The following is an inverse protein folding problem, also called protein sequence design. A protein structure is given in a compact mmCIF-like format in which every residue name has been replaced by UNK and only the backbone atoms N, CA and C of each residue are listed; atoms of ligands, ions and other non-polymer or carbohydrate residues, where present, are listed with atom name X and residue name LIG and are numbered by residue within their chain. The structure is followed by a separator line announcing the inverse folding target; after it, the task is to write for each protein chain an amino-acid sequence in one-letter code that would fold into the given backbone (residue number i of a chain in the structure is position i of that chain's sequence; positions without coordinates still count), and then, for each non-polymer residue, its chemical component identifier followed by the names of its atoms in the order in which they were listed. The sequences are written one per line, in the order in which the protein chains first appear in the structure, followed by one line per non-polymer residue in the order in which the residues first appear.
data_IF_989748787912
#
_entry.id   IF_989748787912
#
_cell.length_a   1.000
_cell.length_b   1.000
_cell.length_c   1.000
_cell.angle_alpha   90.00
_cell.angle_beta   90.00
_cell.angle_gamma   90.00
#
_symmetry.space_group_name_H-M   'P 1'
#
loop_
_entity.id
_entity.type
_entity.pdbx_description
1 polymer ?
#
# COMPACT_ATOMS: atom_id res chain seq x y z
N UNK A 1 30.86 -24.58 -22.02
CA UNK A 1 31.20 -23.34 -20.93
C UNK A 1 30.82 -22.20 -20.93
N UNK A 2 29.61 -22.15 -20.87
CA UNK A 2 28.62 -20.50 -21.36
C UNK A 2 28.88 -19.42 -20.79
N UNK A 3 29.26 -18.23 -21.49
CA UNK A 3 30.17 -17.30 -21.34
C UNK A 3 29.30 -16.57 -20.55
N UNK A 4 29.50 -16.57 -18.99
CA UNK A 4 28.87 -15.37 -18.14
C UNK A 4 29.74 -14.26 -18.29
N UNK A 5 28.75 -12.79 -18.16
CA UNK A 5 29.34 -11.60 -18.58
C UNK A 5 30.21 -11.16 -16.82
N UNK A 6 30.94 -10.69 -17.18
CA UNK A 6 31.58 -9.76 -15.54
C UNK A 6 30.47 -9.09 -14.82
N UNK A 7 30.23 -9.81 -13.62
CA UNK A 7 29.42 -8.94 -12.40
C UNK A 7 28.01 -9.89 -12.44
N UNK A 8 27.84 -10.78 -13.66
CA UNK A 8 26.84 -11.19 -13.69
C UNK A 8 26.72 -12.90 -13.26
N UNK A 9 25.76 -13.55 -12.39
CA UNK A 9 25.74 -14.33 -11.93
C UNK A 9 25.13 -15.56 -12.34
N UNK A 10 25.15 -16.73 -12.49
CA UNK A 10 24.23 -17.70 -13.24
C UNK A 10 23.13 -17.88 -12.41
N UNK A 11 21.89 -17.82 -12.75
CA UNK A 11 20.75 -18.37 -11.99
C UNK A 11 20.37 -19.50 -11.44
N UNK A 12 20.39 -19.76 -9.94
CA UNK A 12 20.51 -20.92 -9.04
C UNK A 12 19.04 -21.43 -8.86
N UNK A 13 18.74 -22.62 -8.70
CA UNK A 13 17.79 -23.30 -8.53
C UNK A 13 17.44 -23.18 -6.82
N UNK A 14 16.24 -22.20 -6.31
CA UNK A 14 16.06 -22.35 -4.64
C UNK A 14 15.36 -22.89 -4.26
N UNK A 15 15.50 -24.08 -3.25
CA UNK A 15 14.25 -24.38 -2.88
C UNK A 15 13.27 -23.71 -2.40
N UNK A 16 12.16 -23.76 -2.48
CA UNK A 16 11.00 -23.38 -0.96
C UNK A 16 11.02 -22.72 -0.15
N UNK A 17 11.82 -23.67 0.67
CA UNK A 17 12.11 -23.36 2.03
C UNK A 17 13.26 -22.10 2.62
N UNK A 18 14.32 -22.19 1.23
CA UNK A 18 15.12 -20.67 1.29
C UNK A 18 14.60 -19.53 1.08
N UNK A 19 13.24 -19.50 0.17
CA UNK A 19 12.93 -18.39 -0.19
C UNK A 19 12.19 -17.50 1.08
N UNK A 20 12.30 -16.65 1.77
CA UNK A 20 11.73 -15.98 2.91
C UNK A 20 10.59 -15.64 2.33
N UNK A 21 9.69 -16.14 3.62
CA UNK A 21 7.91 -16.36 3.66
C UNK A 21 7.59 -14.81 3.09
N UNK A 22 6.34 -15.44 2.58
CA UNK A 22 5.75 -14.26 1.38
C UNK A 22 5.36 -12.63 2.54
N UNK A 23 5.08 -13.87 3.59
CA UNK A 23 4.78 -12.45 5.00
C UNK A 23 6.02 -11.47 5.51
N UNK A 24 7.09 -12.00 4.74
CA UNK A 24 8.08 -11.06 5.77
C UNK A 24 8.78 -10.46 4.67
N UNK A 25 8.55 -10.80 3.17
CA UNK A 25 8.93 -9.51 1.96
C UNK A 25 8.27 -8.46 2.15
N UNK A 26 9.15 -7.45 2.50
CA UNK A 26 8.50 -6.35 2.62
C UNK A 26 8.91 -6.09 0.63
N UNK A 27 7.84 -5.90 -0.01
CA UNK A 27 8.27 -4.96 -1.56
C UNK A 27 8.63 -4.05 -1.97
N UNK A 28 8.14 -2.91 -0.96
CA UNK A 28 8.23 -1.50 -0.66
C UNK A 28 8.31 -1.05 0.78
N UNK A 29 9.72 0.10 0.81
CA UNK A 29 10.51 0.91 2.15
C UNK A 29 9.34 1.78 2.22
N UNK A 30 8.92 1.99 3.29
CA UNK A 30 7.63 2.99 3.68
C UNK A 30 7.80 3.79 5.24
N UNK A 31 7.81 5.20 5.36
CA UNK A 31 7.82 5.62 6.47
C UNK A 31 6.74 6.73 6.79
N UNK A 32 6.54 6.08 8.10
CA UNK A 32 5.30 7.05 8.62
C UNK A 32 5.08 7.97 8.88
N UNK A 33 4.39 9.36 8.48
CA UNK A 33 4.47 10.55 8.83
C UNK A 33 3.28 10.90 9.66
N UNK A 34 3.93 11.66 11.08
CA UNK A 34 3.00 12.06 11.83
C UNK A 34 2.63 13.76 11.76
N UNK A 35 0.74 13.45 12.00
CA UNK A 35 0.62 14.66 11.67
C UNK A 35 0.66 15.78 12.75
N UNK A 36 1.69 15.53 13.51
CA UNK A 36 1.95 16.96 14.50
C UNK A 36 3.65 17.09 13.65
N UNK A 37 3.70 16.39 12.96
CA UNK A 37 5.09 17.07 12.32
C UNK A 37 5.47 17.83 11.66
N UNK A 38 6.19 19.48 12.56
CA UNK A 38 5.47 20.49 11.39
C UNK A 38 6.01 20.90 10.00
N UNK A 39 6.77 19.80 9.50
CA UNK A 39 7.50 20.16 8.05
C UNK A 39 6.44 20.08 7.08
N UNK A 40 6.04 21.07 6.29
CA UNK A 40 4.98 20.90 5.41
C UNK A 40 5.73 20.42 3.70
N UNK A 41 7.01 20.00 4.13
CA UNK A 41 7.45 19.28 3.19
C UNK A 41 6.94 17.85 2.87
N UNK A 42 7.00 17.35 4.23
CA UNK A 42 6.60 16.05 4.27
C UNK A 42 5.06 16.08 3.71
N UNK A 43 4.17 17.00 3.82
CA UNK A 43 3.13 16.57 2.83
C UNK A 43 3.37 17.45 1.15
N UNK A 44 4.32 17.79 1.33
CA UNK A 44 4.22 18.36 -0.06
C UNK A 44 4.70 17.50 -1.51
N UNK A 45 4.07 17.28 -2.25
CA UNK A 45 4.16 16.53 -3.82
C UNK A 45 3.11 15.25 -3.83
N UNK A 46 3.64 14.55 -4.58
CA UNK A 46 2.35 13.46 -5.55
C UNK A 46 1.95 13.00 -4.33
N UNK A 47 0.18 12.65 -3.63
CA UNK A 47 -0.18 11.81 -3.01
C UNK A 47 -1.59 11.41 -3.35
N UNK A 48 -2.15 10.15 -2.36
CA UNK A 48 -3.08 9.56 -2.64
C UNK A 48 -4.35 9.15 -1.42
N UNK A 49 -5.41 10.00 -1.70
CA UNK A 49 -6.00 9.74 -0.57
C UNK A 49 -6.76 8.16 -0.59
N UNK A 50 -6.98 7.56 0.59
CA UNK A 50 -7.50 6.11 0.87
C UNK A 50 -8.56 6.27 1.83
N UNK A 51 -9.80 5.60 1.04
CA UNK A 51 -11.04 5.85 2.19
C UNK A 51 -11.95 4.15 1.80
N UNK A 52 -12.19 3.63 3.13
CA UNK A 52 -13.13 2.43 2.95
C UNK A 52 -14.03 2.58 3.84
N UNK A 53 -15.15 2.54 3.13
CA UNK A 53 -16.88 2.92 3.97
C UNK A 53 -17.61 1.66 3.63
N UNK A 54 -18.45 1.47 4.31
CA UNK A 54 -19.57 0.59 4.03
C UNK A 54 -20.46 1.45 4.12
N UNK A 55 -21.45 1.44 2.99
CA UNK A 55 -22.90 2.18 2.76
C UNK A 55 -23.97 1.58 2.41
N UNK A 56 -24.93 1.49 3.11
CA UNK A 56 -26.41 0.87 2.84
C UNK A 56 -25.83 -0.77 2.98
N UNK A 57 -25.22 -1.32 3.87
CA UNK A 57 -24.48 -3.03 3.87
C UNK A 57 -23.54 -3.22 2.87
N UNK A 58 -23.04 -2.34 1.73
CA UNK A 58 -22.28 -2.78 0.87
C UNK A 58 -20.70 -2.11 1.31
N UNK A 59 -19.89 -2.59 1.07
CA UNK A 59 -18.16 -2.62 1.11
C UNK A 59 -18.27 -1.47 0.16
N UNK A 60 -17.26 -0.54 0.63
CA UNK A 60 -17.20 0.54 -0.58
C UNK A 60 -15.80 1.17 -0.26
N UNK A 61 -14.95 0.99 -1.12
CA UNK A 61 -13.52 1.35 -1.05
C UNK A 61 -13.54 2.30 -2.17
N UNK A 62 -12.68 3.84 -1.67
CA UNK A 62 -12.44 4.93 -2.49
C UNK A 62 -11.00 4.74 -2.48
N UNK A 63 -10.41 5.05 -3.69
CA UNK A 63 -8.75 5.35 -3.83
C UNK A 63 -8.61 6.57 -4.78
N UNK A 64 -8.56 7.86 -3.89
CA UNK A 64 -8.40 9.19 -4.87
C UNK A 64 -7.11 9.43 -4.93
N UNK A 65 -6.59 9.49 -6.21
CA UNK A 65 -5.02 10.17 -6.39
C UNK A 65 -5.37 11.62 -6.59
N UNK A 66 -4.74 12.54 -5.88
CA UNK A 66 -4.78 14.05 -5.92
C UNK A 66 -3.34 14.26 -6.15
N UNK A 67 -3.17 14.20 -7.92
CA UNK A 67 -1.44 14.29 -7.96
C UNK A 67 -1.89 15.38 -9.91
N UNK A 68 -1.60 16.30 -9.89
CA UNK A 68 -2.09 17.04 -11.07
C UNK A 68 -3.61 16.10 -11.90
N UNK A 69 -3.50 15.04 -12.30
CA UNK A 69 -5.14 14.79 -12.49
C UNK A 69 -5.92 14.51 -11.28
N UNK A 70 -7.03 14.92 -11.26
CA UNK A 70 -8.14 14.15 -10.08
C UNK A 70 -8.83 12.98 -10.41
N UNK A 71 -8.21 11.95 -10.57
CA UNK A 71 -8.68 10.72 -10.79
C UNK A 71 -9.25 10.12 -9.35
N UNK A 72 -10.57 9.27 -9.35
CA UNK A 72 -10.96 8.52 -8.20
C UNK A 72 -10.90 7.74 -8.76
N UNK A 73 -10.86 6.34 -8.06
CA UNK A 73 -11.05 5.16 -8.16
C UNK A 73 -12.42 4.70 -7.27
N UNK A 74 -13.71 4.59 -7.99
CA UNK A 74 -14.55 4.05 -6.71
C UNK A 74 -15.01 2.20 -6.87
N UNK A 75 -14.64 1.70 -6.03
CA UNK A 75 -14.64 -0.10 -6.06
C UNK A 75 -15.91 -0.53 -5.46
N UNK A 76 -16.93 -1.13 -5.72
CA UNK A 76 -17.52 -2.04 -4.95
C UNK A 76 -17.22 -3.20 -4.21
N UNK A 77 -17.28 -3.07 -2.85
CA UNK A 77 -16.48 -4.57 -2.43
C UNK A 77 -17.94 -5.14 -2.09
N UNK A 78 -17.99 -7.28 -2.11
CA UNK A 78 -19.23 -7.72 -2.20
C UNK A 78 -19.19 -7.11 -0.76
N UNK A 79 -21.27 -7.30 -0.20
CA UNK A 79 -21.51 -6.73 0.69
C UNK A 79 -21.51 -7.77 2.08
N UNK A 80 -20.87 -8.33 2.46
CA UNK A 80 -19.92 -9.35 3.45
C UNK A 80 -18.90 -8.55 3.97
N UNK A 81 -18.60 -7.18 3.31
CA UNK A 81 -16.95 -6.70 3.88
C UNK A 81 -17.30 -5.88 4.81
N UNK A 82 -15.69 -5.79 5.85
CA UNK A 82 -16.65 -4.81 7.05
C UNK A 82 -15.89 -3.63 6.42
N UNK A 83 -15.92 -2.30 7.12
CA UNK A 83 -15.42 -0.89 6.80
C UNK A 83 -13.62 -1.33 6.83
N UNK A 84 -13.44 -2.14 7.88
CA UNK A 84 -12.29 -2.41 7.96
C UNK A 84 -11.30 -3.05 7.01
N UNK A 85 -12.00 -4.26 6.60
CA UNK A 85 -11.84 -4.71 4.84
C UNK A 85 -11.76 -3.83 3.56
N UNK A 86 -12.74 -2.64 3.37
CA UNK A 86 -12.97 -1.83 2.22
C UNK A 86 -11.71 -0.93 2.63
N UNK A 87 -10.93 -0.31 4.21
CA UNK A 87 -9.97 0.53 3.92
C UNK A 87 -8.58 0.20 3.84
N UNK A 88 -8.25 -1.15 4.17
CA UNK A 88 -7.18 -2.59 3.90
C UNK A 88 -6.99 -2.27 2.51
N UNK A 89 -8.68 -2.79 2.00
CA UNK A 89 -8.30 -2.50 0.18
C UNK A 89 -7.63 -1.24 -0.33
N UNK A 90 -8.74 -0.60 0.35
CA UNK A 90 -7.92 0.74 -0.09
C UNK A 90 -6.73 1.49 -0.35
N UNK A 91 -5.87 0.83 0.58
CA UNK A 91 -4.47 0.86 0.96
C UNK A 91 -3.28 0.08 0.13
N UNK A 92 -3.77 -1.47 -0.35
CA UNK A 92 -3.46 -1.91 -0.76
C UNK A 92 -3.63 -1.44 -2.24
N UNK A 93 -4.36 -1.41 -3.04
CA UNK A 93 -4.84 -0.35 -4.35
C UNK A 93 -4.30 0.94 -4.33
N UNK A 94 -3.78 1.85 -3.52
CA UNK A 94 -2.56 2.75 -3.02
C UNK A 94 -1.25 2.27 -3.55
N UNK A 95 -1.29 1.38 -2.82
CA UNK A 95 0.40 0.72 -3.30
C UNK A 95 0.47 0.40 -4.17
N UNK A 96 -0.50 -0.59 -5.14
CA UNK A 96 -0.33 -0.80 -6.30
C UNK A 96 -0.19 0.26 -7.54
N UNK A 97 -1.35 1.34 -6.72
CA UNK A 97 -1.49 2.39 -7.96
C UNK A 97 0.63 3.00 -7.82
N UNK A 98 1.08 3.38 -6.39
CA UNK A 98 2.51 3.69 -6.58
C UNK A 98 3.53 2.57 -7.22
N UNK A 99 3.25 1.31 -6.89
CA UNK A 99 4.22 0.28 -7.61
C UNK A 99 4.17 0.79 -8.86
N UNK A 100 3.34 0.94 -9.43
CA UNK A 100 2.79 1.21 -11.24
C UNK A 100 3.31 2.41 -11.83
N UNK A 101 3.69 3.03 -10.90
CA UNK A 101 4.16 4.57 -10.82
C UNK A 101 5.43 4.75 -11.51
N UNK A 102 5.63 5.87 -11.63
CA UNK A 102 7.33 6.23 -12.40
C UNK A 102 7.55 6.82 -11.16
N UNK A 103 7.17 7.60 -10.41
CA UNK A 103 7.52 8.91 -9.37
C UNK A 103 8.14 7.89 -8.39
N UNK A 104 9.18 8.60 -7.95
CA UNK A 104 10.27 7.91 -6.63
C UNK A 104 9.44 7.78 -5.62
N UNK A 105 8.94 8.75 -4.88
CA UNK A 105 8.08 9.08 -3.78
C UNK A 105 6.72 9.12 -3.84
N UNK A 106 5.70 8.62 -3.69
CA UNK A 106 4.31 9.31 -3.27
C UNK A 106 4.27 8.62 -1.60
N UNK A 107 2.68 9.97 -1.36
CA UNK A 107 2.51 9.72 -0.17
C UNK A 107 1.03 9.04 0.13
N UNK A 108 0.56 8.26 1.43
CA UNK A 108 -0.88 7.54 1.32
C UNK A 108 -1.18 8.13 2.27
N UNK A 109 -2.21 8.81 2.55
CA UNK A 109 -2.97 9.38 3.40
C UNK A 109 -4.02 8.75 3.73
N UNK A 110 -4.58 8.38 4.74
CA UNK A 110 -5.38 7.40 4.90
C UNK A 110 -5.73 8.16 6.98
N UNK A 111 -7.09 8.13 6.44
CA UNK A 111 -7.62 8.54 8.41
C UNK A 111 -8.12 7.59 8.86
N UNK A 112 -7.90 5.94 8.64
CA UNK A 112 -7.77 5.28 9.53
C UNK A 112 -7.46 4.94 10.76
N UNK A 113 -7.74 4.86 11.71
CA UNK A 113 -6.60 4.96 12.71
C UNK A 113 -6.69 3.40 12.92
N UNK A 114 -7.17 1.92 12.71
CA UNK A 114 -7.31 0.91 12.88
C UNK A 114 -6.20 0.49 11.83
N UNK A 115 -5.73 1.04 10.46
CA UNK A 115 -5.12 0.91 9.49
C UNK A 115 -3.40 1.26 9.98
N UNK A 116 -3.47 2.66 10.61
CA UNK A 116 -2.53 3.11 11.28
C UNK A 116 -1.23 2.41 12.66
N UNK A 117 -2.40 1.63 13.30
CA UNK A 117 -2.10 0.74 13.99
C UNK A 117 -1.66 -1.00 13.70
N UNK A 118 -1.79 -1.27 12.33
CA UNK A 118 -1.96 -2.24 11.78
C UNK A 118 -0.62 -1.80 11.31
N UNK A 119 -0.06 -1.31 10.86
CA UNK A 119 0.61 -0.63 9.92
C UNK A 119 2.19 -0.75 10.47
N UNK A 120 1.60 -0.22 12.02
CA UNK A 120 2.91 0.06 13.10
C UNK A 120 2.83 -1.26 13.85
N UNK A 121 1.94 -2.24 13.90
CA UNK A 121 2.38 -3.30 14.57
C UNK A 121 1.24 -4.30 14.17
N UNK A 122 2.24 -5.71 13.25
CA UNK A 122 1.02 -6.47 12.24
C UNK A 122 0.50 -7.15 13.38
N UNK A 123 0.46 -7.33 14.55
CA UNK A 123 -0.51 -8.12 15.46
C UNK A 123 -1.56 -7.40 16.08
N UNK A 124 -1.74 -6.20 15.55
CA UNK A 124 -3.01 -5.41 16.18
C UNK A 124 -4.31 -6.12 15.19
N UNK A 125 -5.19 -6.55 15.99
CA UNK A 125 -6.02 -7.21 15.40
C UNK A 125 -7.61 -6.16 15.35
N UNK A 126 -8.04 -6.03 14.09
CA UNK A 126 -9.42 -5.07 13.67
C UNK A 126 -10.45 -5.65 13.12
N UNK A 127 -11.77 -5.60 14.03
CA UNK A 127 -13.03 -6.03 13.12
C UNK A 127 -12.94 -5.67 11.64
#
# INVERSE_FOLDING_TARGET
MDYLPPGKELEKYITNTERPHPAKVMSIEYEFIDESDPDPRKIAGPHIYTDGSKINGKGRSIGGRTTLNQSFQILSLHPSCSAYQAEMYALYRAVAMVKANREKVVKILSASRSLQELLRNPRAGHP
#
